data_IF_155098085236
#
_entry.id   IF_155098085236
#
_cell.length_a   1.000
_cell.length_b   1.000
_cell.length_c   1.000
_cell.angle_alpha   90.00
_cell.angle_beta   90.00
_cell.angle_gamma   90.00
#
_symmetry.space_group_name_H-M   'P 1'
#
loop_
_entity.id
_entity.type
_entity.pdbx_description
1 polymer ?
#
# COMPACT_ATOMS: atom_id res chain seq x y z
N UNK A 1 -1.07 -24.96 -16.16
CA UNK A 1 -2.05 -25.91 -16.39
C UNK A 1 -1.85 -27.24 -16.69
N UNK A 2 -1.07 -28.53 -15.61
CA UNK A 2 -0.99 -29.86 -16.47
C UNK A 2 -2.35 -31.04 -16.64
N UNK A 3 -2.02 -31.00 -17.91
CA UNK A 3 -3.30 -31.62 -18.44
C UNK A 3 -3.34 -33.28 -18.04
N UNK A 4 -3.65 -34.34 -17.13
CA UNK A 4 -4.00 -35.21 -16.69
C UNK A 4 -5.34 -35.43 -17.50
N UNK A 5 -4.99 -37.06 -17.99
CA UNK A 5 -6.46 -37.72 -18.33
C UNK A 5 -6.76 -38.55 -17.35
N UNK A 6 -8.22 -38.62 -16.97
CA UNK A 6 -8.36 -39.45 -16.36
C UNK A 6 -9.61 -40.12 -16.90
N UNK A 7 -9.88 -41.35 -16.17
CA UNK A 7 -11.10 -42.58 -16.68
C UNK A 7 -11.76 -41.94 -15.84
N UNK A 8 -13.23 -41.20 -16.54
CA UNK A 8 -14.28 -41.48 -16.01
C UNK A 8 -15.43 -42.09 -16.49
N UNK A 9 -16.36 -43.22 -15.98
CA UNK A 9 -17.00 -43.99 -16.44
C UNK A 9 -16.38 -44.37 -18.25
N UNK A 10 -15.72 -45.27 -17.89
CA UNK A 10 -15.30 -45.83 -19.09
C UNK A 10 -14.34 -45.10 -19.88
N UNK A 11 -14.80 -43.59 -20.06
CA UNK A 11 -13.99 -43.31 -21.13
C UNK A 11 -12.52 -42.25 -20.71
N UNK A 12 -11.58 -42.27 -21.26
CA UNK A 12 -10.93 -40.59 -21.34
C UNK A 12 -11.58 -39.64 -21.55
N UNK A 13 -11.12 -38.73 -20.15
CA UNK A 13 -11.59 -37.61 -20.36
C UNK A 13 -10.40 -36.77 -19.71
N UNK A 14 -9.90 -35.44 -20.83
CA UNK A 14 -8.64 -34.34 -19.88
C UNK A 14 -9.59 -33.39 -18.89
N UNK A 15 -8.51 -33.75 -17.93
CA UNK A 15 -9.14 -33.00 -16.12
C UNK A 15 -8.25 -31.98 -16.52
N UNK A 16 -8.75 -30.93 -16.18
CA UNK A 16 -7.72 -29.79 -15.57
C UNK A 16 -7.64 -29.67 -14.38
N UNK A 17 -6.49 -29.90 -13.76
CA UNK A 17 -6.41 -29.64 -12.01
C UNK A 17 -5.91 -28.33 -12.42
N UNK A 18 -6.64 -27.84 -11.76
CA UNK A 18 -6.13 -25.99 -10.93
C UNK A 18 -5.71 -26.66 -10.26
N UNK A 19 -3.90 -26.79 -10.23
CA UNK A 19 -2.96 -26.82 -8.95
C UNK A 19 -2.62 -25.73 -7.99
N UNK A 20 -2.87 -24.63 -8.27
CA UNK A 20 -2.58 -23.60 -7.20
C UNK A 20 -3.54 -22.06 -8.20
N UNK A 21 -4.07 -21.70 -7.36
CA UNK A 21 -4.03 -20.07 -7.03
C UNK A 21 -3.01 -19.69 -6.72
N UNK A 22 -1.75 -19.22 -7.71
CA UNK A 22 -0.75 -18.34 -6.38
C UNK A 22 -0.71 -17.08 -6.37
N UNK A 23 -1.58 -16.78 -5.21
CA UNK A 23 -1.57 -14.82 -4.65
C UNK A 23 -0.31 -14.76 -4.13
N UNK A 24 0.47 -14.91 -5.50
CA UNK A 24 1.68 -14.02 -5.40
C UNK A 24 1.76 -12.50 -4.64
N UNK A 25 0.81 -11.82 -4.42
CA UNK A 25 1.16 -10.30 -3.91
C UNK A 25 1.07 -10.38 -2.13
N UNK A 26 1.68 -11.15 -1.75
CA UNK A 26 2.32 -10.98 -0.24
C UNK A 26 3.02 -9.99 -0.02
N UNK A 27 2.64 -8.61 -0.08
CA UNK A 27 3.47 -7.47 -0.23
C UNK A 27 3.36 -6.98 1.23
N UNK A 28 4.58 -7.44 1.97
CA UNK A 28 5.04 -7.41 3.86
C UNK A 28 5.29 -5.97 3.94
N UNK A 29 4.12 -4.88 3.70
CA UNK A 29 4.24 -3.64 4.44
C UNK A 29 3.93 -4.10 5.93
N UNK A 30 4.84 -3.02 6.69
CA UNK A 30 4.94 -2.84 7.96
C UNK A 30 3.83 -1.48 8.75
N UNK A 31 3.08 -1.51 9.11
CA UNK A 31 2.01 -0.52 9.57
C UNK A 31 2.94 0.39 10.43
N UNK A 32 2.99 1.97 9.97
CA UNK A 32 3.99 3.07 10.07
C UNK A 32 3.01 3.05 11.42
N UNK A 33 3.75 2.92 12.58
CA UNK A 33 3.40 3.42 14.19
C UNK A 33 4.32 4.60 14.44
N UNK A 34 4.04 5.09 15.29
CA UNK A 34 5.23 6.25 15.69
C UNK A 34 5.67 6.22 17.25
N UNK A 35 6.13 6.92 18.10
CA UNK A 35 7.01 6.59 19.42
C UNK A 35 5.61 6.02 20.54
N UNK A 36 4.81 6.60 20.15
CA UNK A 36 3.49 6.38 21.26
C UNK A 36 2.38 4.77 20.26
N UNK A 37 2.55 4.35 19.39
CA UNK A 37 1.86 3.13 18.88
C UNK A 37 0.86 3.67 17.96
N UNK A 38 0.49 5.05 17.93
CA UNK A 38 -0.54 5.55 17.29
C UNK A 38 0.00 5.49 15.70
N UNK A 39 -1.10 4.73 14.74
CA UNK A 39 -0.98 4.81 13.89
C UNK A 39 -1.34 5.96 12.50
N UNK A 40 -0.18 6.67 11.71
CA UNK A 40 -1.39 7.48 10.88
C UNK A 40 -2.38 7.08 9.30
N UNK A 41 -3.47 7.33 9.74
CA UNK A 41 -4.63 7.27 8.79
C UNK A 41 -5.75 7.95 8.03
N UNK A 42 -6.87 7.29 8.24
CA UNK A 42 -7.75 8.85 7.41
C UNK A 42 -8.78 9.49 8.54
N UNK A 43 -8.15 8.72 9.65
CA UNK A 43 -8.95 9.82 11.19
C UNK A 43 -8.47 10.98 11.77
N UNK A 44 -7.00 11.16 10.93
CA UNK A 44 -6.39 12.32 11.23
C UNK A 44 -6.28 13.08 10.42
N UNK A 45 -7.10 12.81 8.77
CA UNK A 45 -6.83 13.69 7.64
C UNK A 45 -7.92 14.46 7.76
N UNK A 46 -7.81 16.21 7.54
CA UNK A 46 -8.66 17.08 7.50
C UNK A 46 -9.38 17.31 5.96
N UNK A 47 -8.26 17.58 5.42
CA UNK A 47 -8.80 17.63 3.94
C UNK A 47 -8.02 17.55 2.43
N UNK A 48 -8.23 17.62 1.40
CA UNK A 48 -7.25 17.62 0.17
C UNK A 48 -7.67 18.28 -0.59
N UNK A 49 -7.32 19.07 -1.28
CA UNK A 49 -7.21 20.06 -1.99
C UNK A 49 -5.76 19.75 -3.75
N UNK A 50 -6.49 19.97 -4.50
CA UNK A 50 -5.61 20.38 -5.72
C UNK A 50 -4.52 21.53 -5.84
N UNK A 51 -3.32 21.15 -6.12
CA UNK A 51 -2.30 22.01 -6.16
C UNK A 51 -1.60 21.64 -7.72
N UNK A 52 -0.68 22.42 -7.70
CA UNK A 52 0.35 22.20 -9.05
C UNK A 52 2.09 21.33 -8.13
N UNK A 53 2.70 20.78 -8.40
CA UNK A 53 4.28 20.34 -8.33
C UNK A 53 5.12 21.32 -9.21
N UNK A 54 6.22 22.04 -8.47
CA UNK A 54 7.19 22.63 -8.74
C UNK A 54 7.26 22.63 -10.59
N UNK A 55 7.39 22.08 -11.15
CA UNK A 55 7.55 21.64 -12.53
C UNK A 55 6.19 21.19 -13.44
N UNK A 56 4.91 22.23 -12.55
CA UNK A 56 3.76 21.86 -13.11
C UNK A 56 2.69 21.22 -13.52
N UNK A 57 2.67 19.89 -12.34
CA UNK A 57 1.80 18.73 -12.90
C UNK A 57 0.79 18.88 -11.58
N UNK A 58 -0.08 18.29 -12.15
CA UNK A 58 -1.35 18.65 -10.98
C UNK A 58 -1.46 17.48 -9.93
N UNK A 59 -1.53 17.72 -8.84
CA UNK A 59 -0.86 17.18 -7.60
C UNK A 59 -2.52 17.06 -6.52
N UNK A 60 -2.60 16.23 -5.83
CA UNK A 60 -3.59 16.23 -4.65
C UNK A 60 -2.51 16.51 -3.11
N UNK A 61 -3.25 17.80 -2.70
CA UNK A 61 -2.33 17.72 -1.28
C UNK A 61 -3.17 17.57 -0.08
N UNK A 62 -2.60 16.88 0.35
CA UNK A 62 -3.31 16.25 1.87
C UNK A 62 -2.65 16.65 3.14
N UNK A 63 -3.93 17.16 3.72
CA UNK A 63 -3.80 18.24 4.83
C UNK A 63 -4.74 17.33 6.14
N UNK A 64 -3.18 17.27 7.35
CA UNK A 64 -3.43 16.62 8.41
C UNK A 64 -3.78 17.76 9.48
N UNK A 65 -4.42 17.17 10.48
CA UNK A 65 -4.60 17.43 11.52
C UNK A 65 -3.44 17.65 12.69
N UNK A 66 -3.51 18.29 13.68
CA UNK A 66 -2.13 18.65 14.33
C UNK A 66 -1.61 17.24 14.69
N UNK A 67 -2.19 16.25 15.19
CA UNK A 67 -1.69 15.22 16.27
C UNK A 67 -1.37 14.03 14.41
N UNK A 68 -2.31 14.37 13.21
CA UNK A 68 -1.80 13.87 12.40
C UNK A 68 -0.05 14.12 12.01
N UNK A 69 -0.31 15.23 11.96
CA UNK A 69 1.21 16.26 11.65
C UNK A 69 2.27 15.33 12.66
N UNK A 70 2.09 15.66 13.71
CA UNK A 70 2.87 14.88 14.76
C UNK A 70 3.35 13.43 14.56
N UNK A 71 2.16 12.59 13.88
CA UNK A 71 2.35 10.90 13.42
C UNK A 71 3.37 10.80 12.89
N UNK A 72 2.99 12.01 11.47
CA UNK A 72 3.88 11.85 10.28
C UNK A 72 5.47 12.79 10.75
N UNK A 73 5.32 13.76 11.26
CA UNK A 73 7.19 14.20 11.60
C UNK A 73 7.76 12.81 12.55
N UNK A 74 7.12 11.85 13.49
CA UNK A 74 7.75 10.95 14.42
C UNK A 74 7.85 9.93 12.82
N UNK A 75 7.19 9.38 11.77
CA UNK A 75 7.47 8.32 11.48
C UNK A 75 8.33 8.86 9.87
N UNK A 76 8.63 9.95 9.54
CA UNK A 76 9.33 10.12 8.30
C UNK A 76 10.93 10.32 9.39
N UNK A 77 10.57 10.67 10.58
CA UNK A 77 12.26 11.06 10.97
C UNK A 77 13.13 9.12 11.38
N UNK A 78 12.41 8.09 11.66
CA UNK A 78 12.38 7.02 12.11
C UNK A 78 12.69 6.14 10.64
N UNK A 79 11.95 6.64 9.57
CA UNK A 79 11.92 5.77 8.23
C UNK A 79 12.90 6.35 7.36
N UNK A 80 13.58 7.24 7.86
CA UNK A 80 14.29 7.82 6.39
C UNK A 80 15.10 6.63 5.65
N UNK A 81 15.39 7.19 4.20
CA UNK A 81 15.79 5.79 3.60
C UNK A 81 14.80 4.82 3.12
N UNK A 82 13.49 4.53 3.91
CA UNK A 82 12.64 3.64 3.75
C UNK A 82 11.54 4.03 2.80
N UNK A 83 10.63 3.30 2.15
CA UNK A 83 9.70 3.51 1.33
C UNK A 83 8.73 3.80 2.16
N UNK A 84 7.25 4.69 1.92
CA UNK A 84 6.58 4.85 2.71
C UNK A 84 5.57 4.95 1.66
N UNK A 85 4.90 3.39 2.11
CA UNK A 85 3.62 3.20 1.03
C UNK A 85 1.99 4.07 1.49
N UNK A 86 0.99 4.54 0.96
CA UNK A 86 0.51 5.49 0.97
C UNK A 86 -1.06 4.97 -0.09
N UNK A 87 -2.07 4.49 1.27
CA UNK A 87 -3.13 3.59 0.26
C UNK A 87 -4.04 4.42 0.73
N UNK A 88 -4.84 4.70 -0.52
CA UNK A 88 -6.33 5.11 -0.68
C UNK A 88 -7.04 4.23 -1.17
N UNK A 89 -8.27 4.04 -0.42
CA UNK A 89 -9.44 3.19 -0.84
C UNK A 89 -8.84 1.83 -0.39
N UNK A 90 -7.95 0.71 -0.20
CA UNK A 90 -7.37 0.21 0.12
C UNK A 90 -6.09 -0.25 -1.29
N UNK A 91 -6.12 0.67 -2.22
CA UNK A 91 -5.36 0.48 -3.24
C UNK A 91 -4.11 1.16 -2.84
N UNK A 92 -2.83 0.87 -3.77
CA UNK A 92 -1.33 1.47 -2.91
C UNK A 92 -1.41 2.78 -4.55
N UNK A 93 -1.43 4.01 -3.84
CA UNK A 93 -1.20 4.89 -4.27
C UNK A 93 0.07 5.33 -4.97
N UNK A 94 1.11 5.82 -3.76
CA UNK A 94 2.45 6.00 -4.01
C UNK A 94 3.12 5.20 -2.78
N UNK A 95 4.71 5.23 -3.09
CA UNK A 95 5.58 4.70 -2.17
C UNK A 95 6.81 5.87 -2.60
N UNK A 96 7.01 7.01 -1.94
CA UNK A 96 7.80 7.78 -1.97
C UNK A 96 9.25 6.96 -1.26
N UNK A 97 10.18 7.01 -1.54
CA UNK A 97 11.51 6.98 0.00
C UNK A 97 11.16 8.27 0.38
N UNK A 98 11.50 8.56 1.74
CA UNK A 98 11.48 9.15 2.60
C UNK A 98 12.62 9.56 2.60
N UNK A 99 12.95 10.77 2.22
CA UNK A 99 14.50 11.57 2.11
C UNK A 99 14.90 12.20 3.37
N UNK A 100 13.51 12.91 4.04
CA UNK A 100 14.01 13.77 5.69
C UNK A 100 12.84 13.86 6.06
N UNK A 101 13.14 13.95 7.21
CA UNK A 101 12.20 14.61 8.98
C UNK A 101 11.11 15.25 7.89
N UNK A 102 9.64 15.35 7.94
CA UNK A 102 8.57 16.16 7.45
C UNK A 102 7.80 16.79 8.74
N UNK A 103 7.87 18.13 9.38
CA UNK A 103 6.80 18.71 10.22
C UNK A 103 6.67 20.39 9.60
#
# INVERSE_FOLDING_TARGET
MDKGTAMLSGKEETVYQILDIFVQDKVNWVQAVDNNGNVLNGAYFRFANTSTSQIGEPVVAINFDEKGKEIFCNLTEKNIGSPMAIFIGGNLLTSPVIQTKIC
#
